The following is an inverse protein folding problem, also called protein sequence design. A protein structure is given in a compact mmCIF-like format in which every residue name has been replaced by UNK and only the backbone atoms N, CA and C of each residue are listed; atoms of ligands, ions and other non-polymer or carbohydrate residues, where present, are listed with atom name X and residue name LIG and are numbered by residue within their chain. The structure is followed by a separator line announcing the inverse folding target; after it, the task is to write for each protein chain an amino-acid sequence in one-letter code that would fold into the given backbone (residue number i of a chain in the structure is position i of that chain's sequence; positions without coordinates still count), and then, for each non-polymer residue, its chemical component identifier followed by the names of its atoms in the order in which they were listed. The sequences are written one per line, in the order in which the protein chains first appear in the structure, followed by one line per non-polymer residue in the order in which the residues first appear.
data_IF_358054511809
#
_entry.id   IF_358054511809
#
_cell.length_a   1.000
_cell.length_b   1.000
_cell.length_c   1.000
_cell.angle_alpha   90.00
_cell.angle_beta   90.00
_cell.angle_gamma   90.00
#
_symmetry.space_group_name_H-M   'P 1'
#
loop_
_entity.id
_entity.type
_entity.pdbx_description
1 polymer ?
#
# COMPACT_ATOMS: atom_id res chain seq x y z
N UNK A 1 -16.96 25.51 27.49
CA UNK A 1 -17.79 24.44 26.87
C UNK A 1 -17.35 23.69 25.54
N UNK A 2 -16.98 24.30 24.25
CA UNK A 2 -16.40 23.97 23.01
C UNK A 2 -15.04 23.30 23.30
N UNK A 3 -14.36 23.85 24.42
CA UNK A 3 -12.87 22.62 24.99
C UNK A 3 -13.13 21.52 25.20
N UNK A 4 -14.17 21.69 26.01
CA UNK A 4 -14.86 20.60 26.78
C UNK A 4 -15.40 19.09 25.80
N UNK A 5 -15.96 19.85 24.96
CA UNK A 5 -16.92 18.68 23.68
C UNK A 5 -14.90 18.33 22.76
N UNK A 6 -14.54 19.45 22.60
CA UNK A 6 -13.05 18.69 21.71
C UNK A 6 -11.97 17.93 22.23
N UNK A 7 -12.06 18.19 23.74
CA UNK A 7 -11.64 17.22 24.62
C UNK A 7 -12.10 15.78 24.83
N UNK A 8 -13.51 15.50 24.53
CA UNK A 8 -14.42 14.46 24.94
C UNK A 8 -14.51 13.78 23.39
N UNK A 9 -14.47 14.24 22.53
CA UNK A 9 -14.08 13.86 20.97
C UNK A 9 -12.98 13.05 20.73
N UNK A 10 -11.97 13.64 21.05
CA UNK A 10 -10.57 13.19 20.79
C UNK A 10 -10.50 12.19 21.67
N UNK A 11 -10.82 11.85 23.05
CA UNK A 11 -10.38 11.34 23.56
C UNK A 11 -10.98 9.70 23.27
N UNK A 12 -12.13 9.67 22.38
CA UNK A 12 -12.75 8.75 22.21
C UNK A 12 -12.85 8.45 20.58
N UNK A 13 -11.64 9.75 20.14
CA UNK A 13 -11.27 8.92 18.30
C UNK A 13 -10.16 8.67 18.48
N UNK A 14 -9.13 8.92 19.28
CA UNK A 14 -7.71 8.80 19.01
C UNK A 14 -7.32 7.03 19.39
N UNK A 15 -8.12 6.71 20.13
CA UNK A 15 -8.10 4.96 20.78
C UNK A 15 -8.41 3.77 19.39
N UNK A 16 -9.81 4.55 19.27
CA UNK A 16 -10.50 3.63 17.85
C UNK A 16 -9.69 4.12 16.52
N UNK A 17 -8.75 5.07 16.12
CA UNK A 17 -7.82 5.04 15.35
C UNK A 17 -6.78 4.23 15.46
N UNK A 18 -6.25 4.25 16.28
CA UNK A 18 -4.68 3.68 16.76
C UNK A 18 -5.47 1.77 16.70
N UNK A 19 -6.23 1.42 17.13
CA UNK A 19 -6.62 0.54 16.95
C UNK A 19 -7.04 -0.54 15.65
N UNK A 20 -7.31 0.54 14.89
CA UNK A 20 -7.89 -0.05 13.27
C UNK A 20 -6.33 -0.07 12.50
N UNK A 21 -5.24 0.26 12.98
CA UNK A 21 -4.02 0.72 12.26
C UNK A 21 -3.10 -0.84 12.17
N UNK A 22 -3.47 -1.38 13.19
CA UNK A 22 -2.59 -2.62 13.20
C UNK A 22 -3.76 -4.19 12.09
N UNK A 23 -4.51 -3.91 11.89
CA UNK A 23 -5.08 -4.61 11.06
C UNK A 23 -5.02 -4.10 9.55
N UNK A 24 -4.71 -3.23 9.57
CA UNK A 24 -4.57 -2.35 8.12
C UNK A 24 -3.20 -2.73 7.61
N UNK A 25 -2.50 -2.57 8.57
CA UNK A 25 -0.83 -2.76 8.78
C UNK A 25 -0.62 -4.06 7.77
N UNK A 26 -1.10 -5.16 8.49
CA UNK A 26 -1.00 -6.48 8.26
C UNK A 26 -1.58 -6.21 6.84
N UNK A 27 -2.79 -5.95 6.61
CA UNK A 27 -3.23 -6.30 5.31
C UNK A 27 -2.64 -5.53 4.15
N UNK A 28 -1.94 -4.68 4.46
CA UNK A 28 -0.85 -3.66 3.80
C UNK A 28 0.32 -4.07 3.18
N UNK A 29 0.87 -5.23 3.97
CA UNK A 29 2.05 -6.06 4.10
C UNK A 29 1.73 -6.95 3.53
N UNK A 30 0.47 -7.56 3.37
CA UNK A 30 -0.04 -8.88 2.56
C UNK A 30 -0.31 -8.48 1.28
N UNK A 31 -0.68 -7.14 1.19
CA UNK A 31 -0.98 -6.76 -0.33
C UNK A 31 0.18 -6.96 -1.22
N UNK A 32 1.26 -5.98 -0.09
CA UNK A 32 2.78 -5.74 -0.77
C UNK A 32 3.41 -7.22 -1.15
N UNK A 33 3.72 -7.98 -0.39
CA UNK A 33 4.34 -8.91 -0.68
C UNK A 33 3.69 -9.99 -1.87
N UNK A 34 2.66 -9.75 -1.34
CA UNK A 34 1.56 -10.75 -2.97
C UNK A 34 2.19 -10.14 -4.06
N UNK A 35 2.57 -8.91 -4.19
CA UNK A 35 2.61 -7.13 -5.40
C UNK A 35 4.19 -7.44 -5.44
N UNK A 36 5.13 -7.68 -4.92
CA UNK A 36 6.32 -8.34 -4.80
C UNK A 36 6.53 -9.39 -5.40
N UNK A 37 5.93 -10.58 -5.11
CA UNK A 37 6.05 -11.69 -5.31
C UNK A 37 5.82 -12.20 -7.00
N UNK A 38 4.62 -11.29 -7.05
CA UNK A 38 3.64 -11.47 -8.60
C UNK A 38 4.45 -10.58 -9.52
N UNK A 39 5.11 -9.10 -9.12
CA UNK A 39 6.17 -8.77 -10.04
C UNK A 39 7.27 -8.90 -10.43
N UNK A 40 7.64 -9.56 -9.58
CA UNK A 40 8.94 -9.28 -8.88
C UNK A 40 9.99 -8.41 -9.45
N UNK A 41 9.34 -7.12 -9.39
CA UNK A 41 9.63 -5.63 -8.81
C UNK A 41 11.26 -6.18 -7.51
N UNK A 42 11.88 -5.22 -7.46
CA UNK A 42 12.91 -4.72 -7.29
C UNK A 42 12.33 -3.70 -5.90
N UNK A 43 12.63 -4.25 -4.03
CA UNK A 43 12.06 -3.52 -3.11
C UNK A 43 12.80 -2.08 -3.37
N UNK A 44 14.02 -1.78 -3.80
CA UNK A 44 14.56 -0.50 -3.83
C UNK A 44 13.96 0.69 -4.40
N UNK A 45 13.19 0.43 -5.94
CA UNK A 45 12.32 0.62 -6.70
C UNK A 45 10.94 1.22 -5.55
N UNK A 46 10.56 0.57 -4.88
CA UNK A 46 9.47 0.60 -3.78
C UNK A 46 9.94 1.69 -3.11
N UNK A 47 11.31 1.28 -2.24
CA UNK A 47 11.73 2.27 -1.16
C UNK A 47 12.27 3.65 -1.65
N UNK A 48 12.19 3.64 -3.43
CA UNK A 48 12.72 5.10 -3.59
C UNK A 48 11.31 6.06 -3.70
N UNK A 49 10.38 5.09 -4.46
CA UNK A 49 8.71 5.89 -4.02
C UNK A 49 8.41 6.50 -2.62
N UNK A 50 8.34 5.37 -1.56
CA UNK A 50 8.50 5.50 -0.42
C UNK A 50 8.95 6.87 -0.04
N UNK A 51 10.64 6.99 -0.57
CA UNK A 51 11.08 8.27 0.18
C UNK A 51 10.54 9.44 -0.26
N UNK A 52 10.12 9.35 -1.23
CA UNK A 52 9.19 10.19 -2.30
C UNK A 52 10.47 10.85 -3.43
N UNK A 53 11.47 10.39 -3.55
CA UNK A 53 12.73 10.31 -4.36
C UNK A 53 12.45 10.53 -5.94
N UNK A 54 11.17 10.36 -6.07
CA UNK A 54 10.79 9.78 -7.48
C UNK A 54 10.29 8.37 -7.93
N UNK A 55 9.44 8.66 -8.90
CA UNK A 55 8.99 7.31 -9.61
C UNK A 55 9.95 6.48 -10.62
N UNK A 56 10.92 5.43 -10.23
CA UNK A 56 11.56 4.57 -11.14
C UNK A 56 10.84 3.93 -12.76
N UNK A 57 11.28 4.53 -13.58
CA UNK A 57 10.93 3.97 -14.97
C UNK A 57 11.33 2.65 -14.83
N UNK A 58 10.52 1.83 -14.34
CA UNK A 58 10.47 0.40 -14.76
C UNK A 58 9.29 -0.54 -14.70
N UNK A 59 9.37 -1.30 -15.53
CA UNK A 59 8.03 -1.99 -15.67
C UNK A 59 7.58 -3.20 -14.97
N UNK A 60 8.46 -3.70 -13.85
CA UNK A 60 7.92 -4.52 -13.31
C UNK A 60 7.45 -3.51 -11.80
N UNK A 61 8.48 -2.66 -11.48
CA UNK A 61 7.80 -1.32 -10.75
C UNK A 61 6.15 -0.51 -11.13
N UNK A 62 5.94 -0.65 -12.69
CA UNK A 62 4.76 -0.22 -12.78
C UNK A 62 3.41 -0.98 -12.41
N UNK A 63 4.24 -2.44 -12.79
CA UNK A 63 3.02 -3.72 -12.73
C UNK A 63 2.52 -3.19 -10.98
N UNK A 64 3.42 -3.53 -9.89
CA UNK A 64 3.51 -3.53 -8.96
C UNK A 64 2.56 -2.65 -7.87
N UNK A 65 2.95 -0.67 -9.09
CA UNK A 65 1.74 -0.04 -8.73
C UNK A 65 -0.17 -0.37 -9.26
N UNK A 66 -0.23 -1.56 -10.10
CA UNK A 66 -1.20 -1.80 -10.47
C UNK A 66 -1.82 -2.82 -9.80
N UNK A 67 -0.93 -3.64 -9.45
CA UNK A 67 -1.14 -4.47 -8.18
C UNK A 67 -2.06 -4.35 -7.00
N UNK A 68 -1.50 -3.13 -6.29
CA UNK A 68 -1.96 -2.11 -5.74
C UNK A 68 -3.03 -1.50 -5.97
N UNK A 69 -3.47 -1.25 -7.11
CA UNK A 69 -4.57 -0.92 -7.72
C UNK A 69 -4.01 0.64 -7.22
N UNK A 70 -2.87 1.32 -7.43
CA UNK A 70 -2.80 2.85 -7.43
C UNK A 70 -2.71 3.65 -8.57
N UNK A 71 -2.62 3.05 -9.84
CA UNK A 71 -2.42 3.36 -10.92
C UNK A 71 -3.79 2.70 -11.59
N UNK A 72 -4.43 3.93 -12.05
CA UNK A 72 -5.50 3.24 -13.53
C UNK A 72 -5.29 3.04 -14.69
N UNK A 73 -4.60 2.06 -14.54
CA UNK A 73 -3.98 2.14 -16.77
C UNK A 73 -4.34 0.64 -16.92
N UNK A 74 -4.90 1.02 -18.20
CA UNK A 74 -5.73 0.31 -18.76
C UNK A 74 -5.24 -0.62 -19.37
N UNK A 75 -3.36 -0.90 -19.99
CA UNK A 75 -2.73 -1.69 -20.75
C UNK A 75 -1.51 -1.75 -20.08
N UNK A 76 -1.71 -2.42 -19.00
CA UNK A 76 -0.17 -3.52 -18.94
C UNK A 76 -0.68 -4.95 -18.84
N UNK A 77 -0.26 -5.99 -19.32
CA UNK A 77 -0.46 -7.27 -18.69
C UNK A 77 0.34 -8.18 -17.94
N UNK A 78 0.50 -7.89 -16.64
CA UNK A 78 1.33 -8.24 -15.51
C UNK A 78 1.99 -9.82 -15.92
N UNK A 79 2.59 -9.92 -17.32
CA UNK A 79 2.83 -11.83 -17.38
C UNK A 79 4.27 -12.24 -17.04
N UNK A 80 4.22 -12.33 -16.02
CA UNK A 80 5.66 -12.05 -14.95
C UNK A 80 5.53 -13.51 -14.01
N UNK A 81 5.26 -14.73 -14.53
CA UNK A 81 5.61 -16.02 -13.37
C UNK A 81 4.71 -16.38 -12.75
N UNK A 82 3.84 -16.91 -12.96
CA UNK A 82 3.26 -18.63 -12.86
C UNK A 82 2.03 -18.44 -11.64
N UNK A 83 1.07 -18.98 -11.86
CA UNK A 83 -0.19 -18.96 -11.00
C UNK A 83 -0.15 -19.69 -9.72
N UNK A 84 -0.50 -18.99 -8.17
CA UNK A 84 -1.13 -19.91 -7.84
C UNK A 84 -2.40 -19.22 -6.92
N UNK A 85 -3.60 -19.48 -7.09
CA UNK A 85 -4.44 -20.57 -6.34
C UNK A 85 -5.07 -19.35 -5.44
N UNK A 86 -6.30 -18.72 -5.63
CA UNK A 86 -7.29 -19.25 -4.83
C UNK A 86 -8.63 -19.34 -6.39
#
# INVERSE_FOLDING_TARGET
MLKLVVLLTLGIYVPAVMSMSEEMEELAKQLHDDCVSQTGVDEAHITTVKDQKGFPDDEKFKCYLKCLNFIRSSHYNCQGSKGISR
#
